data_IF_009178144359
#
_entry.id   IF_009178144359
#
_cell.length_a   1.000
_cell.length_b   1.000
_cell.length_c   1.000
_cell.angle_alpha   90.00
_cell.angle_beta   90.00
_cell.angle_gamma   90.00
#
_symmetry.space_group_name_H-M   'P 1'
#
loop_
_entity.id
_entity.type
_entity.pdbx_description
1 polymer ?
#
# COMPACT_ATOMS: atom_id res chain seq x y z
N UNK A 1 -20.13 6.45 2.51
CA UNK A 1 -19.20 4.44 1.73
C UNK A 1 -19.33 3.98 3.42
N UNK A 2 -19.53 2.45 3.23
CA UNK A 2 -19.29 1.97 4.28
C UNK A 2 -17.62 1.43 4.51
N UNK A 3 -17.13 1.62 5.41
CA UNK A 3 -15.69 1.68 6.03
C UNK A 3 -15.47 0.25 5.63
N UNK A 4 -14.19 -0.62 5.40
CA UNK A 4 -13.91 -1.65 4.89
C UNK A 4 -12.74 -2.26 5.67
N UNK A 5 -11.52 -1.25 5.15
CA UNK A 5 -10.42 -1.21 6.45
C UNK A 5 -10.47 0.18 7.02
N UNK A 6 -9.93 0.28 8.46
CA UNK A 6 -9.49 0.95 9.24
C UNK A 6 -8.04 0.84 9.99
N UNK A 7 -7.34 1.64 9.65
CA UNK A 7 -6.00 1.90 10.39
C UNK A 7 -5.58 3.15 11.37
N UNK A 8 -5.65 2.59 13.19
CA UNK A 8 -5.78 3.56 13.73
C UNK A 8 -4.23 3.58 14.43
N UNK A 9 -3.93 4.51 14.57
CA UNK A 9 -2.86 4.74 15.09
C UNK A 9 -1.57 4.12 15.01
N UNK A 10 -1.11 3.22 14.23
CA UNK A 10 -0.52 2.01 13.77
C UNK A 10 0.63 2.62 13.79
N UNK A 11 1.23 1.72 14.87
CA UNK A 11 3.14 1.97 15.07
C UNK A 11 3.72 0.62 14.53
N UNK A 12 4.57 0.61 13.75
CA UNK A 12 5.22 -0.78 13.86
C UNK A 12 7.03 -0.15 14.17
N UNK A 13 7.83 -0.97 14.94
CA UNK A 13 9.18 -1.08 15.45
C UNK A 13 10.16 -2.51 15.55
N UNK A 14 11.16 -1.91 15.16
CA UNK A 14 12.03 -3.55 14.94
C UNK A 14 12.86 -3.87 16.35
N UNK A 15 13.16 -4.55 17.19
CA UNK A 15 14.57 -4.55 17.82
C UNK A 15 15.44 -4.97 17.38
N UNK A 16 15.94 -3.81 17.19
CA UNK A 16 17.81 -4.13 16.31
C UNK A 16 19.03 -4.17 17.51
N UNK A 17 19.79 -5.12 17.38
CA UNK A 17 20.96 -5.41 17.79
C UNK A 17 21.84 -4.20 17.21
N UNK A 18 23.03 -3.23 18.53
CA UNK A 18 23.68 -2.22 18.01
C UNK A 18 24.67 -2.86 18.60
N UNK A 19 26.27 -2.04 18.64
CA UNK A 19 27.45 -2.91 19.47
C UNK A 19 27.12 -3.62 20.80
N UNK A 20 27.33 -5.31 20.17
CA UNK A 20 27.38 -5.78 21.20
C UNK A 20 25.82 -6.53 21.66
N UNK A 21 24.96 -6.71 23.16
CA UNK A 21 23.95 -6.88 23.42
C UNK A 21 22.78 -6.01 23.62
N UNK A 22 23.35 -4.43 23.18
CA UNK A 22 22.21 -3.58 23.23
C UNK A 22 21.55 -3.66 22.28
N UNK A 23 20.16 -3.11 22.66
CA UNK A 23 19.05 -2.94 21.61
C UNK A 23 18.90 -1.61 21.54
N UNK A 24 17.81 -1.48 20.20
CA UNK A 24 17.50 -0.39 19.93
C UNK A 24 16.21 -0.82 19.32
N UNK A 25 15.28 0.08 19.86
CA UNK A 25 13.74 0.24 18.91
C UNK A 25 13.78 0.96 17.90
N UNK A 26 13.80 0.48 16.77
CA UNK A 26 13.99 1.20 15.34
C UNK A 26 11.98 1.11 15.13
N UNK A 27 11.56 2.74 14.77
CA UNK A 27 10.01 3.11 14.58
C UNK A 27 10.67 3.22 13.36
N UNK A 28 9.50 2.31 12.36
CA UNK A 28 9.81 2.26 10.88
C UNK A 28 8.30 3.39 10.27
N UNK A 29 7.29 2.73 10.95
CA UNK A 29 5.82 3.52 11.12
C UNK A 29 5.63 3.62 12.12
N UNK A 30 5.02 5.39 12.24
CA UNK A 30 4.69 5.97 13.50
C UNK A 30 3.20 6.38 13.46
N UNK A 31 2.27 6.14 14.15
CA UNK A 31 1.02 6.73 14.34
C UNK A 31 -0.06 7.13 13.24
N UNK A 32 0.31 5.76 12.12
CA UNK A 32 -0.37 5.38 10.87
C UNK A 32 -1.64 5.57 10.41
N UNK A 33 -2.70 6.91 9.95
CA UNK A 33 -4.09 6.52 10.56
C UNK A 33 -4.44 6.62 8.90
N UNK A 34 -5.47 6.09 8.51
CA UNK A 34 -5.83 5.75 7.02
C UNK A 34 -7.33 4.61 7.19
N UNK A 35 -8.13 5.11 6.08
CA UNK A 35 -9.52 3.99 5.96
C UNK A 35 -9.97 3.63 4.59
N UNK A 36 -10.07 2.83 4.13
CA UNK A 36 -10.09 2.18 2.49
C UNK A 36 -11.99 2.19 3.21
N UNK A 37 -12.80 2.63 1.75
CA UNK A 37 -14.12 2.55 1.89
C UNK A 37 -14.49 1.25 0.59
N UNK A 38 -15.86 0.42 0.65
CA UNK A 38 -16.15 0.06 -0.10
C UNK A 38 -16.48 0.41 -1.57
N UNK A 39 -16.03 -0.14 -2.86
CA UNK A 39 -15.56 0.32 -4.18
C UNK A 39 -14.42 1.90 -3.90
N UNK A 40 -13.89 1.74 -2.90
CA UNK A 40 -12.78 3.02 -3.04
C UNK A 40 -11.08 2.15 -3.57
N UNK A 41 -10.34 2.97 -4.53
CA UNK A 41 -8.92 3.36 -4.42
C UNK A 41 -8.39 4.32 -3.55
N UNK A 42 -7.82 4.11 -2.44
CA UNK A 42 -6.68 4.57 -1.83
C UNK A 42 -5.59 4.32 -2.49
N UNK A 43 -4.44 5.39 -2.53
CA UNK A 43 -3.17 4.89 -2.81
C UNK A 43 -2.96 5.53 -1.95
N UNK A 44 -1.91 4.87 -1.03
CA UNK A 44 -0.56 5.74 -0.53
C UNK A 44 0.67 5.37 -1.19
N UNK A 45 1.34 7.09 -1.61
CA UNK A 45 2.76 6.94 -2.24
C UNK A 45 3.45 7.59 -1.39
N UNK A 46 4.49 7.35 -1.36
CA UNK A 46 6.39 7.36 -0.85
C UNK A 46 7.10 6.81 -1.33
N UNK A 47 8.71 7.11 -1.31
CA UNK A 47 9.72 6.48 -1.92
C UNK A 47 10.22 5.23 -1.47
N UNK A 48 10.33 4.40 -2.05
CA UNK A 48 10.88 2.96 -2.09
C UNK A 48 11.55 3.18 -0.35
N UNK A 49 11.88 2.06 0.25
CA UNK A 49 12.32 1.82 1.18
C UNK A 49 11.67 2.61 2.46
N UNK A 50 10.46 3.73 2.43
CA UNK A 50 10.23 4.08 3.54
C UNK A 50 9.12 3.55 4.19
N UNK A 51 9.11 2.29 4.42
CA UNK A 51 8.50 0.97 4.95
C UNK A 51 6.91 1.10 4.70
N UNK A 52 6.58 1.39 3.54
CA UNK A 52 5.04 1.09 3.17
C UNK A 52 4.62 -0.48 3.38
N UNK A 53 5.53 -1.35 2.39
CA UNK A 53 5.20 -2.81 2.75
C UNK A 53 5.01 -3.48 3.94
N UNK A 54 5.49 -2.93 4.94
CA UNK A 54 5.17 -3.06 6.09
C UNK A 54 3.73 -3.23 6.30
N UNK A 55 2.97 -2.12 6.23
CA UNK A 55 1.54 -1.92 6.74
C UNK A 55 0.50 -2.85 6.05
N UNK A 56 1.21 -3.19 4.74
CA UNK A 56 0.23 -4.38 3.78
C UNK A 56 0.74 -5.73 4.93
N UNK A 57 1.88 -6.11 5.37
CA UNK A 57 2.24 -7.17 6.41
C UNK A 57 1.42 -7.22 7.34
N UNK A 58 1.04 -5.75 8.24
CA UNK A 58 0.97 -5.54 9.25
C UNK A 58 -0.80 -5.75 8.97
N UNK A 59 -1.46 -5.45 8.17
CA UNK A 59 -2.89 -6.18 7.54
C UNK A 59 -3.24 -6.98 7.48
N UNK A 60 -2.11 -7.96 7.35
CA UNK A 60 -2.25 -9.35 7.01
C UNK A 60 -1.69 -10.51 8.11
N UNK A 61 -1.24 -9.45 9.13
CA UNK A 61 -1.16 -10.92 9.73
C UNK A 61 0.61 -11.22 9.60
N UNK A 62 1.28 -10.92 8.80
CA UNK A 62 2.46 -11.47 8.27
C UNK A 62 4.25 -10.50 8.37
N UNK A 63 3.99 -9.47 9.79
CA UNK A 63 5.17 -8.97 10.41
C UNK A 63 5.99 -10.18 10.95
N UNK A 64 7.47 -9.48 10.68
CA UNK A 64 8.45 -10.63 11.73
C UNK A 64 8.76 -10.92 12.64
N UNK A 65 8.82 -11.86 13.47
CA UNK A 65 8.85 -11.87 14.85
C UNK A 65 9.02 -11.11 15.53
N UNK A 66 10.38 -10.73 14.91
CA UNK A 66 11.04 -9.62 16.18
C UNK A 66 10.66 -7.80 15.98
N UNK A 67 8.67 -7.31 14.90
CA UNK A 67 8.15 -6.65 14.90
C UNK A 67 6.88 -6.43 16.22
N UNK A 68 7.11 -5.24 16.75
CA UNK A 68 6.20 -4.63 17.08
C UNK A 68 5.09 -3.95 16.37
N UNK A 69 3.76 -4.34 16.99
CA UNK A 69 2.73 -3.88 15.97
C UNK A 69 2.24 -2.99 17.62
N UNK A 70 1.69 -1.85 17.18
CA UNK A 70 0.98 -0.98 18.54
C UNK A 70 0.32 -0.69 17.45
N UNK A 71 -1.23 -0.01 18.19
CA UNK A 71 -2.71 0.59 17.62
C UNK A 71 -3.26 -0.52 16.92
N UNK A 72 -4.52 -0.10 16.10
CA UNK A 72 -6.06 -0.65 15.49
C UNK A 72 -5.91 -1.27 14.17
N UNK A 73 -6.05 -2.38 13.82
CA UNK A 73 -6.20 -2.61 12.11
C UNK A 73 -8.28 -3.11 12.57
N UNK A 74 -8.76 -2.52 11.68
CA UNK A 74 -9.81 -3.02 11.66
C UNK A 74 -10.68 -3.48 10.45
N UNK A 75 -11.45 -4.63 10.69
CA UNK A 75 -12.31 -5.01 9.06
C UNK A 75 -13.57 -4.92 9.14
N UNK A 76 -14.69 -4.66 8.31
CA UNK A 76 -15.50 -3.96 8.89
C UNK A 76 -16.60 -3.68 10.13
N UNK A 77 -15.71 -2.94 10.77
CA UNK A 77 -15.56 -2.22 12.08
C UNK A 77 -15.07 -3.75 13.14
N UNK A 78 -14.68 -4.50 12.91
CA UNK A 78 -14.23 -5.57 13.96
C UNK A 78 -12.77 -5.06 14.31
N UNK A 79 -12.30 -5.01 15.26
CA UNK A 79 -10.41 -4.68 15.70
C UNK A 79 -10.35 -6.41 15.64
N UNK A 80 -9.31 -6.66 14.40
CA UNK A 80 -8.55 -7.98 14.28
C UNK A 80 -7.48 -7.96 14.85
N UNK A 81 -7.68 -9.55 15.83
CA UNK A 81 -7.01 -10.20 16.32
C UNK A 81 -5.85 -11.12 15.21
N UNK A 82 -4.68 -11.70 15.47
CA UNK A 82 -3.89 -12.35 14.68
C UNK A 82 -4.97 -13.57 13.99
N UNK A 83 -5.46 -14.28 15.14
CA UNK A 83 -6.50 -15.21 14.35
C UNK A 83 -7.22 -14.70 13.18
N UNK A 84 -8.27 -13.82 13.69
CA UNK A 84 -9.16 -13.32 12.39
C UNK A 84 -8.36 -12.97 11.18
N UNK A 85 -7.38 -12.00 11.51
CA UNK A 85 -6.48 -11.70 10.25
C UNK A 85 -6.10 -13.54 9.27
N UNK A 86 -5.28 -14.52 9.95
CA UNK A 86 -6.09 -15.95 9.24
C UNK A 86 -6.93 -16.16 8.81
N UNK A 87 -8.09 -15.97 9.03
CA UNK A 87 -9.39 -16.28 8.62
C UNK A 87 -9.35 -15.88 7.45
N UNK A 88 -9.46 -14.55 7.73
CA UNK A 88 -10.07 -13.52 6.16
C UNK A 88 -8.95 -13.57 5.19
N UNK A 89 -7.72 -13.89 5.07
CA UNK A 89 -6.60 -13.74 3.90
C UNK A 89 -6.80 -14.47 3.39
N UNK A 90 -6.92 -14.55 1.95
CA UNK A 90 -7.15 -14.98 1.07
C UNK A 90 -8.80 -15.50 0.58
N UNK A 91 -9.57 -15.25 1.48
CA UNK A 91 -10.74 -15.35 1.09
C UNK A 91 -11.24 -13.68 1.02
N UNK A 92 -11.38 -13.01 1.72
CA UNK A 92 -12.11 -11.63 2.28
C UNK A 92 -11.38 -10.32 1.98
N UNK A 93 -9.87 -10.64 2.40
CA UNK A 93 -8.75 -10.00 1.85
C UNK A 93 -7.78 -10.66 1.37
N UNK A 94 -7.57 -9.92 -0.14
CA UNK A 94 -6.37 -10.39 -1.18
C UNK A 94 -4.92 -9.85 -1.24
N UNK A 95 -3.34 -10.40 -1.34
CA UNK A 95 -2.58 -9.26 -0.78
C UNK A 95 -1.99 -9.46 -2.49
N UNK A 96 -1.60 -8.10 -3.16
CA UNK A 96 -0.77 -7.90 -4.50
C UNK A 96 0.53 -8.00 -3.78
N UNK A 97 1.88 -9.05 -3.32
CA UNK A 97 2.81 -8.49 -2.84
C UNK A 97 3.67 -8.10 -4.05
N UNK A 98 4.50 -7.70 -3.54
CA UNK A 98 5.99 -6.70 -3.98
C UNK A 98 6.49 -7.67 -4.62
N UNK A 99 7.01 -8.41 -4.28
CA UNK A 99 7.75 -9.74 -4.63
C UNK A 99 7.70 -11.02 -5.39
N UNK A 100 8.01 -11.15 -6.16
CA UNK A 100 7.78 -12.54 -6.50
C UNK A 100 8.23 -13.89 -5.84
N UNK A 101 8.86 -13.52 -4.92
CA UNK A 101 9.38 -14.68 -4.23
C UNK A 101 8.40 -15.31 -3.16
N UNK A 102 7.07 -14.55 -2.92
CA UNK A 102 6.09 -15.12 -2.34
C UNK A 102 5.80 -16.17 -3.35
N UNK A 103 5.72 -16.38 -4.35
CA UNK A 103 5.31 -17.42 -5.18
C UNK A 103 6.21 -19.00 -4.81
N UNK A 104 6.00 -20.24 -4.43
CA UNK A 104 6.60 -21.18 -3.63
C UNK A 104 7.12 -22.22 -4.88
N UNK A 105 8.36 -22.19 -4.89
CA UNK A 105 9.12 -22.67 -6.56
C UNK A 105 9.17 -23.93 -6.13
N UNK A 106 8.83 -24.70 -5.37
CA UNK A 106 8.85 -26.42 -5.88
C UNK A 106 7.05 -26.60 -6.21
N UNK A 107 6.04 -25.41 -6.27
CA UNK A 107 4.98 -25.73 -6.56
C UNK A 107 4.93 -25.37 -7.87
N UNK A 108 4.06 -25.82 -8.62
CA UNK A 108 3.24 -25.49 -10.25
C UNK A 108 2.52 -24.66 -9.83
N UNK A 109 2.34 -23.59 -11.06
CA UNK A 109 1.48 -22.56 -11.03
C UNK A 109 0.15 -22.32 -10.51
N UNK A 110 -0.26 -23.66 -11.46
CA UNK A 110 -2.00 -24.02 -10.95
C UNK A 110 -1.86 -24.59 -10.03
N UNK A 111 -1.30 -25.37 -9.51
CA UNK A 111 -1.46 -26.21 -8.09
C UNK A 111 -1.18 -24.52 -6.97
N UNK A 112 -0.50 -23.70 -6.56
CA UNK A 112 -0.38 -22.81 -5.78
C UNK A 112 -1.61 -21.45 -6.30
N UNK A 113 -1.98 -21.57 -7.88
CA UNK A 113 -3.02 -20.36 -7.44
C UNK A 113 -4.40 -21.05 -6.81
N UNK A 114 -4.55 -22.03 -7.29
CA UNK A 114 -6.05 -22.95 -7.35
C UNK A 114 -6.08 -22.99 -5.40
N UNK A 115 -4.84 -23.43 -5.08
CA UNK A 115 -5.08 -23.68 -3.17
C UNK A 115 -5.51 -24.82 -2.72
N UNK A 116 -5.79 -25.01 -1.62
CA UNK A 116 -6.34 -25.84 -0.82
C UNK A 116 -7.80 -26.10 -1.40
N UNK A 117 -8.44 -27.30 -1.29
CA UNK A 117 -9.72 -27.78 -2.17
C UNK A 117 -10.25 -29.14 -1.67
N UNK A 118 -11.65 -28.75 -1.00
CA UNK A 118 -12.01 -30.28 -0.36
C UNK A 118 -12.27 -30.85 -0.71
N UNK A 119 -12.12 -30.96 -2.37
CA UNK A 119 -12.96 -32.40 -3.24
C UNK A 119 -12.58 -31.77 -4.70
N UNK A 120 -12.71 -32.83 -5.86
CA UNK A 120 -12.77 -32.81 -6.91
C UNK A 120 -13.35 -31.73 -7.88
N UNK A 121 -14.45 -31.37 -7.41
CA UNK A 121 -15.90 -30.48 -7.96
C UNK A 121 -15.19 -29.07 -7.76
N UNK A 122 -14.84 -28.92 -6.32
CA UNK A 122 -14.36 -27.46 -6.07
C UNK A 122 -13.00 -27.12 -7.01
N UNK A 123 -11.87 -28.66 -7.15
CA UNK A 123 -10.85 -28.14 -7.64
C UNK A 123 -11.19 -27.84 -9.20
N UNK A 124 -12.06 -28.89 -9.95
CA UNK A 124 -12.34 -28.22 -11.06
C UNK A 124 -12.79 -26.58 -11.21
N UNK A 125 -13.88 -26.61 -10.63
CA UNK A 125 -14.54 -25.18 -10.94
C UNK A 125 -13.41 -24.16 -10.50
N UNK A 126 -12.44 -24.32 -9.58
CA UNK A 126 -11.54 -23.16 -9.22
C UNK A 126 -10.76 -23.22 -10.24
N UNK A 127 -10.21 -24.41 -11.29
CA UNK A 127 -9.47 -24.42 -12.34
C UNK A 127 -9.99 -23.24 -13.61
N UNK A 128 -11.08 -23.97 -13.64
CA UNK A 128 -11.96 -23.10 -14.97
C UNK A 128 -11.73 -21.62 -14.25
N UNK A 129 -12.10 -20.95 -13.38
CA UNK A 129 -12.16 -19.54 -12.93
C UNK A 129 -10.70 -19.12 -13.15
N UNK A 130 -9.35 -19.82 -12.64
CA UNK A 130 -8.09 -19.75 -12.91
C UNK A 130 -8.01 -19.45 -14.28
N UNK A 131 -8.07 -20.44 -15.24
CA UNK A 131 -7.86 -20.47 -16.80
C UNK A 131 -8.77 -18.54 -17.00
N UNK A 132 -9.92 -18.67 -17.08
CA UNK A 132 -10.54 -17.32 -17.23
C UNK A 132 -9.86 -16.20 -16.98
N UNK A 133 -9.07 -16.14 -15.72
CA UNK A 133 -8.51 -14.57 -14.72
C UNK A 133 -7.08 -14.95 -15.88
N UNK A 134 -6.29 -16.28 -15.90
CA UNK A 134 -4.83 -16.09 -16.17
C UNK A 134 -5.08 -16.15 -18.43
N UNK A 135 -6.04 -16.16 -19.01
CA UNK A 135 -6.27 -15.54 -20.12
C UNK A 135 -6.57 -14.33 -20.17
N UNK A 136 -6.84 -13.91 -19.33
CA UNK A 136 -7.06 -12.10 -19.47
C UNK A 136 -5.66 -11.90 -19.00
N UNK A 137 -4.81 -12.26 -18.23
CA UNK A 137 -3.79 -11.23 -18.28
C UNK A 137 -2.69 -11.78 -18.78
N UNK A 138 -3.11 -12.53 -20.67
CA UNK A 138 -2.18 -13.17 -21.31
C UNK A 138 -0.94 -14.19 -20.89
N UNK A 139 -1.52 -15.13 -20.15
CA UNK A 139 -0.92 -16.62 -19.31
C UNK A 139 -1.68 -17.85 -20.10
N UNK A 140 -1.17 -18.16 -20.68
CA UNK A 140 -1.00 -19.48 -21.74
C UNK A 140 -1.42 -20.33 -20.91
N UNK A 141 -2.03 -21.67 -21.32
CA UNK A 141 -2.52 -22.67 -20.57
C UNK A 141 -1.01 -23.36 -19.79
N UNK A 142 0.41 -23.46 -20.86
CA UNK A 142 1.60 -23.68 -20.56
C UNK A 142 2.04 -23.35 -19.35
N UNK A 143 1.50 -21.94 -18.72
CA UNK A 143 1.97 -21.22 -17.27
C UNK A 143 1.62 -22.51 -16.31
N UNK A 144 -0.07 -22.89 -16.54
CA UNK A 144 -0.22 -24.13 -15.83
C UNK A 144 0.21 -25.11 -15.07
N UNK A 145 1.46 -25.61 -15.58
CA UNK A 145 2.29 -26.80 -15.49
C UNK A 145 3.85 -26.22 -15.68
N UNK A 146 3.75 -24.81 -15.39
CA UNK A 146 5.48 -24.32 -14.78
C UNK A 146 5.64 -23.90 -13.60
N UNK A 147 7.01 -24.39 -13.18
CA UNK A 147 6.98 -23.52 -11.74
C UNK A 147 7.94 -22.55 -11.88
N UNK A 148 7.77 -21.69 -10.78
CA UNK A 148 7.94 -20.19 -10.67
C UNK A 148 9.05 -19.71 -11.16
N UNK A 149 10.37 -20.82 -11.23
CA UNK A 149 11.77 -20.41 -12.06
C UNK A 149 11.89 -20.19 -13.63
N UNK A 150 10.77 -20.99 -13.97
CA UNK A 150 10.54 -21.17 -15.44
C UNK A 150 9.89 -19.80 -15.78
N UNK A 151 9.18 -18.98 -15.62
CA UNK A 151 8.55 -18.06 -15.54
C UNK A 151 9.55 -16.83 -15.55
N UNK A 152 8.95 -15.80 -16.81
CA UNK A 152 9.61 -14.34 -16.78
C UNK A 152 9.19 -13.67 -15.46
N UNK A 153 9.88 -12.13 -15.37
CA UNK A 153 9.12 -11.47 -14.43
C UNK A 153 8.46 -10.89 -14.25
N UNK A 154 7.96 -10.64 -15.55
CA UNK A 154 6.74 -10.09 -15.97
C UNK A 154 5.07 -11.14 -16.22
N UNK A 155 5.67 -12.38 -16.47
CA UNK A 155 4.79 -13.71 -15.84
C UNK A 155 4.39 -14.13 -14.32
N UNK A 156 5.42 -14.25 -14.15
CA UNK A 156 5.42 -14.47 -12.32
C UNK A 156 4.64 -13.00 -11.56
N UNK A 157 4.68 -11.96 -12.24
CA UNK A 157 4.19 -10.37 -11.75
C UNK A 157 2.30 -10.87 -12.02
N UNK A 158 2.31 -11.26 -13.56
CA UNK A 158 1.14 -11.68 -13.99
C UNK A 158 0.05 -12.65 -13.47
N UNK A 159 1.18 -13.64 -12.77
CA UNK A 159 0.25 -14.66 -12.35
C UNK A 159 0.27 -14.25 -10.95
N UNK A 160 0.62 -13.27 -9.86
CA UNK A 160 0.27 -12.55 -8.69
C UNK A 160 -0.49 -12.08 -8.39
N UNK A 161 -0.99 -10.95 -9.58
CA UNK A 161 -2.16 -10.08 -9.74
C UNK A 161 -3.40 -11.24 -9.81
N UNK A 162 -3.15 -11.87 -10.95
CA UNK A 162 -4.13 -13.27 -11.34
C UNK A 162 -4.62 -13.70 -10.17
N UNK A 163 -3.82 -14.61 -9.15
CA UNK A 163 -3.69 -15.13 -7.87
C UNK A 163 -5.08 -14.70 -7.47
N UNK A 164 -4.07 -12.94 -6.77
CA UNK A 164 -5.46 -12.44 -6.06
C UNK A 164 -6.71 -12.45 -6.48
N UNK A 165 -7.05 -12.36 -7.58
CA UNK A 165 -8.40 -12.38 -8.05
C UNK A 165 -9.12 -13.71 -7.77
N UNK A 166 -8.22 -14.57 -7.76
CA UNK A 166 -9.28 -15.84 -7.94
C UNK A 166 -10.48 -15.46 -6.53
N UNK A 167 -10.45 -15.42 -5.38
CA UNK A 167 -10.95 -15.43 -4.23
C UNK A 167 -12.40 -14.76 -4.09
N UNK A 168 -12.34 -13.67 -4.96
CA UNK A 168 -13.41 -12.45 -5.04
C UNK A 168 -13.43 -11.77 -3.93
N UNK A 169 -12.18 -11.32 -3.39
CA UNK A 169 -12.55 -10.39 -2.23
C UNK A 169 -13.19 -9.09 -2.20
N UNK A 170 -12.87 -9.02 -0.44
CA UNK A 170 -13.58 -7.06 -0.82
C UNK A 170 -12.95 -6.48 -0.93
N UNK A 171 -11.82 -7.09 -0.65
CA UNK A 171 -10.41 -5.90 0.05
C UNK A 171 -9.64 -6.54 -0.79
N UNK A 172 -8.34 -5.52 -1.90
CA UNK A 172 -7.32 -5.72 -2.12
C UNK A 172 -6.37 -5.00 -1.23
N UNK A 173 -5.09 -5.28 -1.33
CA UNK A 173 -4.17 -5.13 -0.65
C UNK A 173 -2.73 -4.78 -1.84
N UNK A 174 -2.73 -4.14 -2.72
CA UNK A 174 -1.80 -4.21 -4.10
C UNK A 174 0.03 -3.41 -3.57
N UNK A 175 0.83 -4.02 -2.95
CA UNK A 175 2.25 -3.75 -2.71
C UNK A 175 2.74 -3.74 -4.08
N UNK A 176 3.41 -2.62 -4.22
CA UNK A 176 4.12 -2.30 -6.32
C UNK A 176 3.80 -3.31 -7.16
N UNK A 177 2.29 -3.11 -7.78
CA UNK A 177 1.96 -4.54 -7.99
C UNK A 177 2.31 -3.73 -9.84
N UNK A 178 3.00 -2.33 -10.01
CA UNK A 178 3.80 -2.63 -10.88
C UNK A 178 4.78 -2.75 -11.87
N UNK A 179 5.42 -2.57 -10.74
CA UNK A 179 7.51 -2.61 -11.49
C UNK A 179 7.54 -3.99 -11.89
N UNK A 180 8.20 -3.85 -13.33
CA UNK A 180 8.78 -4.69 -14.27
C UNK A 180 7.79 -5.40 -15.18
N UNK A 181 6.57 -4.87 -15.13
CA UNK A 181 5.41 -4.84 -16.47
C UNK A 181 6.04 -3.68 -17.21
N UNK A 182 5.82 -4.36 -18.16
CA UNK A 182 5.47 -3.19 -19.96
C UNK A 182 4.01 -2.78 -19.75
N UNK A 183 4.45 -1.42 -20.19
CA UNK A 183 3.44 -0.25 -20.33
C UNK A 183 2.07 -0.44 -20.54
N UNK A 184 2.35 -1.55 -21.51
CA UNK A 184 0.51 -2.45 -21.98
C UNK A 184 -0.12 -3.14 -20.87
N UNK A 185 0.64 -3.87 -19.99
CA UNK A 185 0.52 -4.85 -18.94
C UNK A 185 0.15 -3.90 -17.61
N UNK A 186 0.99 -3.26 -17.80
CA UNK A 186 0.99 -1.97 -16.41
C UNK A 186 -1.20 -1.69 -17.12
N UNK A 187 -1.07 -0.91 -17.77
CA UNK A 187 -2.38 -0.44 -17.92
C UNK A 187 -3.53 -1.83 -18.23
N UNK A 188 -3.61 -2.85 -18.67
CA UNK A 188 -4.25 -3.60 -17.94
C UNK A 188 -4.19 -3.94 -16.72
N UNK A 189 -3.23 -3.62 -15.83
CA UNK A 189 -3.46 -4.12 -14.77
C UNK A 189 -4.25 -3.00 -13.47
N UNK A 190 -4.07 -1.57 -14.20
CA UNK A 190 -4.59 -0.92 -13.25
C UNK A 190 -6.07 -0.10 -13.98
N UNK A 191 -5.97 -0.90 -14.77
CA UNK A 191 -7.75 -1.01 -15.60
C UNK A 191 -8.67 -1.71 -14.86
N UNK A 192 -8.23 -3.57 -14.29
CA UNK A 192 -8.48 -4.33 -13.47
C UNK A 192 -8.85 -3.08 -12.33
N UNK A 193 -8.18 -2.88 -11.63
CA UNK A 193 -8.51 -2.03 -10.29
C UNK A 193 -9.49 -1.49 -10.34
N UNK A 194 -9.70 -0.41 -11.79
CA UNK A 194 -10.70 0.48 -11.61
C UNK A 194 -12.38 -0.22 -11.79
N UNK A 195 -11.91 -1.95 -12.56
CA UNK A 195 -12.77 -2.59 -12.75
C UNK A 195 -13.46 -3.00 -11.04
N UNK A 196 -12.66 -3.76 -10.52
CA UNK A 196 -12.64 -4.15 -9.16
C UNK A 196 -13.55 -3.03 -8.16
N UNK A 197 -13.38 -1.93 -8.33
CA UNK A 197 -13.71 -0.67 -7.43
C UNK A 197 -15.30 -0.88 -8.13
N UNK A 198 -15.58 -0.67 -9.32
CA UNK A 198 -17.27 -0.66 -9.84
C UNK A 198 -17.90 -1.71 -9.16
N UNK A 199 -17.19 -2.93 -9.08
CA UNK A 199 -17.93 -4.12 -8.62
C UNK A 199 -18.02 -3.70 -7.14
N UNK A 200 -17.68 -2.59 -6.76
CA UNK A 200 -17.91 -2.78 -5.21
C UNK A 200 -16.86 -3.15 -4.19
N UNK A 201 -15.38 -3.61 -4.63
CA UNK A 201 -14.24 -4.10 -4.05
C UNK A 201 -13.43 -2.58 -3.74
N UNK A 202 -12.74 -2.66 -2.23
CA UNK A 202 -12.04 -1.74 -1.83
C UNK A 202 -10.29 -2.23 -2.62
N UNK A 203 -9.96 -1.38 -2.20
CA UNK A 203 -8.24 -1.29 -3.01
C UNK A 203 -7.42 -0.61 -2.07
N UNK A 204 -6.31 -0.65 -1.31
CA UNK A 204 -5.23 -0.35 -1.15
C UNK A 204 -4.17 -0.25 -1.88
N UNK A 205 -4.06 0.72 -3.02
CA UNK A 205 -3.12 0.72 -3.43
C UNK A 205 -1.78 1.18 -2.76
N UNK A 206 -0.43 0.48 -3.01
CA UNK A 206 0.77 1.07 -2.35
C UNK A 206 1.82 1.00 -3.13
N UNK A 207 1.97 2.08 -3.73
CA UNK A 207 3.02 2.61 -4.66
C UNK A 207 4.36 3.54 -4.72
N UNK A 208 5.03 3.57 -5.14
CA UNK A 208 5.85 4.96 -5.38
C UNK A 208 5.93 4.95 -6.69
N UNK A 209 5.00 5.09 -7.58
CA UNK A 209 4.38 5.50 -8.95
C UNK A 209 3.45 6.60 -9.13
N UNK A 210 3.60 8.11 -8.65
CA UNK A 210 2.14 9.05 -8.80
C UNK A 210 1.15 8.91 -9.69
N UNK A 211 1.73 8.48 -10.94
CA UNK A 211 0.80 8.72 -12.53
C UNK A 211 0.45 7.04 -11.97
N UNK A 212 0.26 6.46 -11.74
CA UNK A 212 -0.40 5.39 -11.48
C UNK A 212 -1.50 5.42 -10.60
N UNK A 213 -1.02 6.14 -9.07
CA UNK A 213 -2.09 6.71 -8.50
C UNK A 213 -2.83 7.47 -8.90
N UNK A 214 -2.82 8.53 -9.74
CA UNK A 214 -3.19 9.51 -10.08
C UNK A 214 -4.69 8.79 -11.01
N UNK A 215 -4.00 8.11 -12.00
CA UNK A 215 -4.92 7.62 -12.88
C UNK A 215 -5.82 6.70 -12.17
N UNK A 216 -5.82 6.08 -11.44
CA UNK A 216 -6.54 5.07 -10.69
C UNK A 216 -7.53 5.70 -9.34
N UNK A 217 -6.62 6.15 -8.40
CA UNK A 217 -7.18 6.60 -6.94
C UNK A 217 -8.02 7.16 -6.77
N UNK A 218 -9.06 7.01 -5.70
CA UNK A 218 -10.08 8.55 -5.54
C UNK A 218 -9.55 8.97 -4.49
N UNK A 219 -8.58 8.64 -3.45
CA UNK A 219 -7.49 9.34 -2.49
C UNK A 219 -6.74 9.37 -2.41
N UNK A 220 -5.58 9.80 -2.17
CA UNK A 220 -3.64 9.80 -2.16
C UNK A 220 -3.57 10.05 -0.42
N UNK A 221 -3.02 8.49 -0.65
CA UNK A 221 -2.10 9.02 1.03
C UNK A 221 -0.62 9.06 0.81
N UNK A 222 -0.14 10.58 1.26
CA UNK A 222 1.53 10.59 0.97
C UNK A 222 2.17 10.30 2.45
N UNK A 223 2.95 9.34 1.82
CA UNK A 223 3.78 8.44 3.12
C UNK A 223 5.47 9.11 2.98
N UNK A 224 5.82 9.33 4.33
CA UNK A 224 6.60 10.68 4.48
C UNK A 224 7.60 9.95 5.70
N UNK A 225 8.76 9.62 5.41
CA UNK A 225 9.48 8.86 6.93
C UNK A 225 8.76 8.52 7.60
N UNK A 226 7.84 7.37 7.71
CA UNK A 226 7.29 6.47 8.60
C UNK A 226 5.92 6.92 9.20
N UNK A 227 5.46 8.18 8.11
CA UNK A 227 4.17 8.91 8.20
C UNK A 227 2.91 9.17 7.26
N UNK A 228 2.25 8.50 7.45
CA UNK A 228 1.07 9.26 6.61
C UNK A 228 0.89 11.13 7.12
N UNK A 229 1.34 11.96 5.93
CA UNK A 229 1.65 13.23 6.20
C UNK A 229 0.06 13.94 5.84
N UNK A 230 -0.43 13.79 4.52
CA UNK A 230 -1.96 14.46 3.99
C UNK A 230 -2.43 13.09 3.13
N UNK A 231 -3.78 13.09 3.71
CA UNK A 231 -4.62 12.03 2.27
C UNK A 231 -6.09 13.23 2.02
N UNK A 232 -5.43 13.48 0.71
CA UNK A 232 -5.98 14.26 -0.02
C UNK A 232 -6.77 13.65 -1.44
N UNK A 233 -8.18 14.02 -1.62
CA UNK A 233 -8.77 13.48 -2.78
C UNK A 233 -8.31 14.02 -4.50
N UNK A 234 -8.14 12.86 -5.35
CA UNK A 234 -7.66 12.74 -6.31
C UNK A 234 -7.83 14.11 -7.41
N UNK A 235 -8.53 14.69 -7.01
CA UNK A 235 -9.37 15.99 -7.65
C UNK A 235 -8.36 17.24 -7.20
N UNK A 236 -7.49 17.17 -5.90
CA UNK A 236 -6.94 18.54 -5.39
C UNK A 236 -5.13 18.07 -6.09
N UNK A 237 -5.28 17.31 -6.70
CA UNK A 237 -4.03 17.15 -7.47
C UNK A 237 -4.37 17.75 -9.03
N UNK A 238 -4.41 18.80 -9.10
CA UNK A 238 -5.11 19.42 -10.48
C UNK A 238 -3.81 20.65 -9.96
N UNK A 239 -3.97 21.88 -11.18
CA UNK A 239 -3.35 22.96 -11.35
C UNK A 239 -2.05 22.95 -11.09
N UNK A 240 -1.55 23.85 -10.17
CA UNK A 240 0.34 23.90 -9.42
C UNK A 240 -0.08 23.43 -8.33
N UNK A 241 -1.10 22.44 -7.85
CA UNK A 241 -1.31 21.89 -6.16
C UNK A 241 -1.67 23.07 -5.68
N UNK A 242 -2.36 23.72 -5.70
CA UNK A 242 -3.07 24.82 -4.96
C UNK A 242 -4.42 24.38 -3.73
N UNK A 243 -4.81 23.21 -3.83
CA UNK A 243 -5.79 22.35 -3.29
C UNK A 243 -4.85 21.49 -2.48
N UNK A 244 -4.10 21.20 -2.42
CA UNK A 244 -2.90 20.54 -1.72
C UNK A 244 -2.63 21.13 -0.15
N UNK A 245 -2.42 20.54 0.62
CA UNK A 245 -2.39 21.13 2.37
C UNK A 245 -0.68 21.30 2.81
N UNK A 246 0.02 20.13 2.76
CA UNK A 246 1.23 19.80 3.16
C UNK A 246 2.31 20.80 2.14
N UNK A 247 3.61 21.07 2.92
CA UNK A 247 4.26 21.60 2.21
C UNK A 247 4.75 20.59 1.03
N UNK A 248 5.34 19.49 1.50
CA UNK A 248 6.11 18.02 0.76
C UNK A 248 4.81 17.98 -0.27
N UNK A 249 3.81 17.30 0.01
CA UNK A 249 3.03 17.41 -1.08
C UNK A 249 2.96 18.23 -2.20
N UNK A 250 2.77 19.42 -2.24
CA UNK A 250 2.98 20.73 -2.72
C UNK A 250 4.16 20.48 -3.43
N UNK A 251 5.12 20.30 -3.08
CA UNK A 251 6.78 19.55 -3.84
C UNK A 251 6.90 18.68 -4.13
N UNK A 252 6.26 17.51 -3.92
CA UNK A 252 6.28 16.27 -4.80
C UNK A 252 5.35 16.45 -5.93
N UNK A 253 4.31 17.42 -5.91
CA UNK A 253 3.44 17.05 -7.35
C UNK A 253 4.14 18.46 -8.32
N UNK A 254 4.63 19.75 -7.55
CA UNK A 254 5.72 20.61 -8.74
C UNK A 254 6.99 19.16 -9.51
N UNK A 255 7.58 18.34 -8.67
CA UNK A 255 8.53 18.17 -8.76
C UNK A 255 8.39 16.78 -10.12
N UNK A 256 6.91 16.32 -10.37
CA UNK A 256 6.79 16.08 -11.60
C UNK A 256 7.00 16.52 -12.77
N UNK A 257 7.88 15.87 -14.30
CA UNK A 257 8.15 16.48 -15.36
C UNK A 257 7.14 17.40 -16.06
N UNK A 258 5.97 17.00 -15.67
CA UNK A 258 4.14 17.59 -16.25
C UNK A 258 3.82 18.82 -15.65
N UNK A 259 4.90 19.37 -14.34
CA UNK A 259 4.18 19.96 -13.40
C UNK A 259 5.41 21.53 -13.06
N UNK A 260 6.14 21.16 -14.03
CA UNK A 260 7.84 22.25 -13.91
C UNK A 260 8.76 21.83 -13.44
N UNK A 261 8.87 20.35 -13.11
CA UNK A 261 10.03 19.52 -12.29
C UNK A 261 10.86 20.91 -11.61
N UNK A 262 10.00 21.08 -10.23
CA UNK A 262 10.73 21.53 -9.12
C UNK A 262 11.37 20.79 -8.19
N UNK A 263 12.81 20.84 -7.92
CA UNK A 263 13.56 19.86 -7.50
C UNK A 263 13.82 21.02 -5.90
N UNK A 264 13.36 19.80 -4.71
CA UNK A 264 13.33 20.34 -3.21
C UNK A 264 14.70 19.75 -3.22
N UNK A 265 15.21 20.85 -2.39
CA UNK A 265 16.87 20.45 -1.30
C UNK A 265 16.65 19.97 -0.34
N UNK A 266 17.44 19.03 -0.03
CA UNK A 266 17.89 17.94 1.31
C UNK A 266 17.49 16.70 0.40
N UNK A 267 17.51 15.83 1.65
CA UNK A 267 17.05 14.72 1.30
C UNK A 267 16.30 14.02 2.56
N UNK A 268 15.65 13.24 2.17
CA UNK A 268 14.48 12.38 3.60
C UNK A 268 14.98 11.92 4.30
N UNK A 269 14.91 12.04 5.49
CA UNK A 269 15.73 11.70 7.18
C UNK A 269 15.02 9.92 6.81
N UNK A 270 16.25 9.08 7.38
CA UNK A 270 15.83 7.52 7.44
C UNK A 270 15.35 7.70 8.52
N UNK A 271 14.76 6.03 8.87
CA UNK A 271 13.83 5.79 10.31
C UNK A 271 14.93 5.75 11.39
N UNK A 272 13.98 6.82 12.44
CA UNK A 272 14.95 7.04 13.72
C UNK A 272 15.66 7.43 13.96
N UNK A 273 16.03 8.55 12.45
CA UNK A 273 17.09 10.06 12.81
C UNK A 273 16.02 11.32 13.33
N UNK A 274 14.55 11.04 12.75
CA UNK A 274 13.92 11.71 13.70
C UNK A 274 13.17 11.60 14.59
N UNK A 275 13.67 11.77 16.25
CA UNK A 275 13.06 11.31 17.06
C UNK A 275 12.01 12.60 17.42
N UNK A 276 11.75 14.03 17.18
CA UNK A 276 10.91 14.98 17.92
C UNK A 276 10.73 15.31 16.49
N UNK A 277 10.00 16.43 16.30
CA UNK A 277 9.61 17.81 15.30
C UNK A 277 9.01 16.76 14.02
N UNK A 278 8.55 17.52 13.23
CA UNK A 278 8.03 17.38 11.86
C UNK A 278 8.96 16.68 11.45
N UNK A 279 8.91 15.71 9.95
CA UNK A 279 9.63 14.90 9.43
C UNK A 279 10.26 15.69 8.34
N UNK A 280 9.11 16.59 7.63
CA UNK A 280 9.77 17.49 7.15
C UNK A 280 10.48 18.93 7.38
N UNK A 281 10.73 19.06 8.42
CA UNK A 281 11.48 20.73 8.83
C UNK A 281 12.30 20.86 8.04
N UNK A 282 13.52 19.81 7.93
CA UNK A 282 14.49 20.62 7.60
C UNK A 282 14.61 21.18 6.33
N UNK A 283 13.48 20.07 5.34
CA UNK A 283 13.14 21.08 3.85
C UNK A 283 12.13 22.10 3.59
N UNK A 284 11.30 22.42 4.42
CA UNK A 284 10.07 23.13 4.86
C UNK A 284 10.55 24.60 4.98
N UNK A 285 10.01 24.86 3.82
CA UNK A 285 10.19 26.74 3.41
C UNK A 285 9.42 27.00 4.41
N UNK A 286 8.23 26.77 5.05
CA UNK A 286 7.32 27.45 5.77
C UNK A 286 7.27 27.53 7.12
N UNK A 287 8.67 26.37 7.40
CA UNK A 287 8.60 26.04 9.04
C UNK A 287 8.85 27.32 9.87
N UNK A 288 8.87 26.93 11.23
CA UNK A 288 8.37 27.48 12.46
C UNK A 288 8.96 26.58 13.90
N UNK A 289 9.08 27.17 14.87
CA UNK A 289 9.67 26.88 15.63
C UNK A 289 9.19 25.60 16.43
N UNK A 290 8.15 25.45 16.76
CA UNK A 290 6.92 24.26 16.98
C UNK A 290 7.66 23.10 16.56
N UNK A 291 7.43 24.05 14.86
CA UNK A 291 8.01 22.31 13.86
C UNK A 291 9.07 21.58 14.48
N UNK A 292 10.11 22.26 14.54
CA UNK A 292 11.31 21.71 15.11
C UNK A 292 10.87 20.50 16.39
N UNK A 293 10.39 21.15 17.34
CA UNK A 293 10.18 20.48 19.18
C UNK A 293 8.87 19.67 19.14
N UNK A 294 7.84 19.76 18.41
CA UNK A 294 6.74 19.13 18.42
C UNK A 294 6.74 18.18 16.97
N UNK A 295 5.53 17.43 16.65
CA UNK A 295 5.49 16.68 15.74
C UNK A 295 3.47 16.66 15.75
N UNK A 296 3.20 16.99 14.43
CA UNK A 296 1.83 18.19 14.14
C UNK A 296 1.32 16.52 14.58
N UNK A 297 -0.05 16.67 15.02
CA UNK A 297 -1.14 15.63 15.10
C UNK A 297 -1.59 15.71 13.70
N UNK A 298 -2.50 14.12 12.87
CA UNK A 298 -3.09 14.20 12.32
C UNK A 298 -4.79 14.92 12.29
N UNK A 299 -4.64 15.63 11.71
CA UNK A 299 -6.22 16.51 11.55
C UNK A 299 -6.81 15.87 10.69
N UNK A 300 -8.07 15.83 10.71
CA UNK A 300 -9.01 15.45 10.06
C UNK A 300 -9.85 16.96 9.44
N UNK A 301 -10.08 16.72 8.74
CA UNK A 301 -10.91 18.01 7.78
C UNK A 301 -12.22 17.18 6.74
N UNK A 302 -12.45 16.35 7.22
CA UNK A 302 -13.56 15.62 6.34
C UNK A 302 -13.02 14.56 5.26
N UNK A 303 -12.71 15.53 4.40
CA UNK A 303 -12.71 14.84 3.25
C UNK A 303 -11.24 14.80 2.76
N UNK A 304 -10.02 15.54 3.70
CA UNK A 304 -8.89 15.80 3.90
C UNK A 304 -8.07 14.93 5.30
N UNK A 305 -6.93 14.68 5.29
CA UNK A 305 -6.40 14.48 6.81
C UNK A 305 -5.00 15.58 6.52
N UNK A 306 -4.82 15.73 7.70
CA UNK A 306 -3.30 16.41 7.15
C UNK A 306 -2.70 16.63 8.58
N UNK A 307 -1.30 16.29 8.68
CA UNK A 307 -0.09 16.43 9.63
C UNK A 307 0.56 17.88 9.57
N UNK A 308 -0.16 19.08 10.14
CA UNK A 308 1.05 19.85 9.58
C UNK A 308 0.22 21.47 10.89
N UNK A 309 1.03 22.11 11.64
CA UNK A 309 0.48 22.85 12.62
C UNK A 309 0.07 23.96 11.99
N UNK A 310 0.26 24.43 10.57
CA UNK A 310 -0.34 25.57 10.09
C UNK A 310 -1.97 25.27 10.06
N UNK A 311 -2.20 24.27 10.17
CA UNK A 311 -3.73 24.00 10.06
C UNK A 311 -4.40 23.34 11.50
N UNK A 312 -3.98 23.17 12.72
CA UNK A 312 -4.30 22.93 14.28
C UNK A 312 -5.52 24.27 14.39
N UNK A 313 -5.18 25.55 13.91
CA UNK A 313 -6.29 26.77 14.40
C UNK A 313 -7.77 26.21 13.44
N UNK A 314 -8.04 25.60 12.25
CA UNK A 314 -9.35 25.12 11.43
C UNK A 314 -9.88 24.12 12.16
N UNK A 315 -9.67 23.66 13.08
CA UNK A 315 -10.88 22.69 13.83
C UNK A 315 -11.36 23.14 15.39
#
# INVERSE_FOLDING_TARGET
MEKLLEVENVSISFIQYTQGLNQRDLKVITDLTLDVSEGEILAVLGSSGSGKSLLAHAIFGILPENANLNGKIKYNGKTLTQKDKEEIRGNEISLIPQSVNFLDPLMKISDQAIGHTENDAEKAQKKTKQREIFEKYNLGPEVDEMYPFQLSGGMARRVLVSTALLSNPKLVVADEPTPGLDEKTVKETLNHFKKMKEDGVGVLLITHDIHAALEIADRIGIFYSGYVIEIAENKDFSGNGENLLHPYTKALYKALPANGFELTKGHQPLHGEIQTGCPYYDRCEERFDRCEQERPQLIDLGNKKIRCFKYEKEV
#
